data_IF_977279952147
#
_entry.id   IF_977279952147
#
_cell.length_a   1.000
_cell.length_b   1.000
_cell.length_c   1.000
_cell.angle_alpha   90.00
_cell.angle_beta   90.00
_cell.angle_gamma   90.00
#
_symmetry.space_group_name_H-M   'P 1'
#
loop_
_entity.id
_entity.type
_entity.pdbx_description
1 polymer ?
#
# COMPACT_ATOMS: atom_id res chain seq x y z
N UNK A 1 -38.61 4.79 11.92
CA UNK A 1 -36.94 5.79 12.05
C UNK A 1 -36.98 6.47 10.70
N UNK A 2 -37.13 8.01 11.15
CA UNK A 2 -36.83 9.25 10.25
C UNK A 2 -35.41 9.00 10.32
N UNK A 3 -34.45 8.35 9.27
CA UNK A 3 -33.26 8.58 9.48
C UNK A 3 -32.86 9.63 8.52
N UNK A 4 -31.70 10.85 9.00
CA UNK A 4 -31.27 12.05 8.23
C UNK A 4 -30.87 11.10 6.96
N UNK A 5 -31.06 11.61 5.93
CA UNK A 5 -30.87 11.36 4.38
C UNK A 5 -29.56 12.71 4.27
N UNK A 6 -28.43 11.52 4.23
CA UNK A 6 -26.75 12.27 4.16
C UNK A 6 -25.92 11.03 3.50
N UNK A 7 -25.05 11.66 3.49
CA UNK A 7 -23.06 11.04 3.23
C UNK A 7 -22.77 10.57 4.14
N UNK A 8 -22.45 9.44 3.74
CA UNK A 8 -21.68 8.70 5.08
C UNK A 8 -20.45 8.71 4.13
N UNK A 9 -19.29 9.55 5.03
CA UNK A 9 -17.57 9.76 4.08
C UNK A 9 -16.86 8.67 4.80
N UNK A 10 -16.14 7.68 4.65
CA UNK A 10 -15.90 6.72 5.47
C UNK A 10 -14.28 7.09 4.99
N UNK A 11 -13.24 6.45 5.21
CA UNK A 11 -11.88 6.11 4.89
C UNK A 11 -11.56 5.59 3.27
N UNK A 12 -10.77 6.35 2.82
CA UNK A 12 -10.70 5.52 1.33
C UNK A 12 -11.32 6.80 0.31
N UNK A 13 -12.92 7.31 0.52
CA UNK A 13 -13.85 7.88 0.20
C UNK A 13 -13.65 9.57 0.03
N UNK A 14 -13.24 10.24 -1.48
CA UNK A 14 -13.16 11.37 -1.65
C UNK A 14 -14.52 12.27 -1.95
N UNK A 15 -15.09 13.09 -1.80
CA UNK A 15 -15.82 14.21 -2.39
C UNK A 15 -15.38 15.12 -3.09
N UNK A 16 -15.98 15.22 -4.07
CA UNK A 16 -15.80 16.65 -5.34
C UNK A 16 -17.53 17.55 -5.14
N UNK A 17 -17.74 18.41 -4.46
CA UNK A 17 -18.93 19.12 -4.77
C UNK A 17 -18.58 20.08 -5.35
N UNK A 18 -19.54 19.71 -6.54
CA UNK A 18 -19.37 21.30 -7.48
C UNK A 18 -20.82 21.86 -7.34
N UNK A 19 -20.52 23.69 -6.64
CA UNK A 19 -21.55 24.38 -7.20
C UNK A 19 -21.69 24.99 -8.20
N UNK A 20 -23.04 24.99 -8.99
CA UNK A 20 -23.55 25.39 -9.82
C UNK A 20 -24.30 26.72 -9.52
N UNK A 21 -24.86 27.86 -10.08
CA UNK A 21 -25.87 28.66 -10.07
C UNK A 21 -26.30 28.86 -11.61
N UNK A 22 -27.59 28.22 -11.60
CA UNK A 22 -28.48 28.72 -12.25
C UNK A 22 -29.38 29.75 -12.43
N UNK A 23 -29.35 30.76 -13.96
CA UNK A 23 -29.97 31.69 -13.93
C UNK A 23 -31.53 31.22 -14.50
N UNK A 24 -31.98 31.08 -14.64
CA UNK A 24 -33.44 30.77 -15.02
C UNK A 24 -34.16 31.97 -15.45
N UNK A 25 -35.45 31.38 -16.57
CA UNK A 25 -35.90 31.99 -17.55
C UNK A 25 -36.73 33.84 -17.01
N UNK A 26 -36.65 33.58 -15.69
CA UNK A 26 -37.64 34.63 -15.05
C UNK A 26 -36.48 35.95 -14.59
N UNK A 27 -35.20 35.74 -14.59
CA UNK A 27 -34.12 36.12 -14.04
C UNK A 27 -33.78 35.57 -12.58
N UNK A 28 -34.28 34.90 -12.09
CA UNK A 28 -34.10 34.65 -10.55
C UNK A 28 -32.72 33.16 -10.48
N UNK A 29 -31.88 33.18 -9.28
CA UNK A 29 -30.74 32.25 -9.33
C UNK A 29 -31.27 30.72 -8.86
N UNK A 30 -31.05 29.98 -8.82
CA UNK A 30 -31.08 28.66 -8.46
C UNK A 30 -29.87 28.17 -8.47
N UNK A 31 -29.65 27.73 -6.76
CA UNK A 31 -28.03 26.80 -6.60
C UNK A 31 -28.32 25.57 -6.81
N UNK A 32 -27.51 24.77 -7.31
CA UNK A 32 -27.94 23.52 -8.07
C UNK A 32 -26.09 22.76 -7.47
N UNK A 33 -26.27 22.00 -6.87
CA UNK A 33 -25.23 21.17 -5.98
C UNK A 33 -25.44 19.85 -6.76
N UNK A 34 -24.13 19.53 -7.23
CA UNK A 34 -23.87 17.91 -7.67
C UNK A 34 -22.03 17.65 -6.77
N UNK A 35 -22.20 16.45 -6.06
CA UNK A 35 -21.12 15.96 -5.28
C UNK A 35 -20.83 14.48 -6.05
N UNK A 36 -19.96 14.30 -6.42
CA UNK A 36 -19.25 13.16 -6.96
C UNK A 36 -18.14 12.22 -5.31
N UNK A 37 -18.46 10.94 -5.60
CA UNK A 37 -17.53 10.14 -5.01
C UNK A 37 -16.38 9.50 -5.63
N UNK A 38 -15.32 9.72 -4.97
CA UNK A 38 -14.17 8.48 -5.21
C UNK A 38 -13.73 7.81 -3.67
N UNK A 39 -13.49 6.41 -4.64
CA UNK A 39 -12.85 5.75 -3.51
C UNK A 39 -11.21 5.71 -3.72
N UNK A 40 -10.30 5.80 -3.02
CA UNK A 40 -9.11 5.71 -3.25
C UNK A 40 -8.47 5.00 -2.49
N UNK A 41 -8.39 3.17 -2.78
CA UNK A 41 -8.17 2.45 -2.08
C UNK A 41 -6.81 2.49 -1.36
N UNK A 42 -5.65 2.85 -1.97
CA UNK A 42 -4.73 2.26 -1.39
C UNK A 42 -4.33 3.15 0.19
N UNK A 43 -4.65 4.36 0.94
CA UNK A 43 -4.82 5.02 2.26
C UNK A 43 -5.48 3.59 2.90
N UNK A 44 -6.46 2.88 2.76
CA UNK A 44 -7.15 1.67 3.14
C UNK A 44 -6.19 0.49 3.45
N UNK A 45 -5.61 0.45 2.69
CA UNK A 45 -5.17 -0.73 2.78
C UNK A 45 -3.43 -0.70 3.49
N UNK A 46 -3.09 -0.14 3.31
CA UNK A 46 -2.32 1.03 3.97
C UNK A 46 -2.36 0.64 5.69
N UNK A 47 -3.51 1.18 5.83
CA UNK A 47 -3.76 0.96 6.90
C UNK A 47 -4.22 -0.66 7.41
N UNK A 48 -4.72 -1.68 6.80
CA UNK A 48 -4.57 -2.80 6.85
C UNK A 48 -3.62 -3.68 7.08
N UNK A 49 -2.50 -3.04 6.12
CA UNK A 49 -0.79 -3.37 6.31
C UNK A 49 -0.54 -3.35 7.72
N UNK A 50 -0.85 -2.04 8.02
CA UNK A 50 -0.20 -1.80 9.44
C UNK A 50 -0.82 -2.30 10.48
N UNK A 51 -2.46 -2.66 10.72
CA UNK A 51 -2.76 -3.20 11.53
C UNK A 51 -2.25 -4.99 11.62
N UNK A 52 -2.26 -5.67 10.62
CA UNK A 52 -1.30 -6.90 11.12
C UNK A 52 -0.07 -7.13 10.85
N UNK A 53 0.88 -6.16 10.70
CA UNK A 53 2.17 -5.87 11.15
C UNK A 53 2.38 -5.48 12.45
N UNK A 54 1.56 -4.90 13.18
CA UNK A 54 0.93 -4.92 14.63
C UNK A 54 1.15 -6.42 15.07
N UNK A 55 0.20 -6.52 14.67
CA UNK A 55 -0.04 -8.47 15.39
C UNK A 55 0.75 -9.28 15.05
N UNK A 56 1.82 -8.89 13.62
CA UNK A 56 3.05 -9.52 13.24
C UNK A 56 3.91 -9.77 14.61
N UNK A 57 4.63 -8.20 14.57
CA UNK A 57 5.22 -7.72 16.01
C UNK A 57 4.57 -8.40 17.57
N UNK A 58 3.70 -8.65 17.66
CA UNK A 58 3.29 -9.04 19.02
C UNK A 58 3.17 -10.57 18.82
N UNK A 59 2.96 -11.49 17.77
CA UNK A 59 3.43 -12.66 17.55
C UNK A 59 5.02 -13.26 17.50
N UNK A 60 6.09 -12.13 16.82
CA UNK A 60 6.83 -12.96 16.58
C UNK A 60 7.59 -12.51 18.06
N UNK A 61 7.04 -11.73 19.23
CA UNK A 61 7.37 -11.20 20.43
C UNK A 61 6.57 -12.72 21.20
N UNK A 62 5.78 -13.43 21.03
CA UNK A 62 5.21 -14.37 21.62
C UNK A 62 5.98 -15.91 21.18
N UNK A 63 6.45 -15.57 20.00
CA UNK A 63 7.24 -16.96 19.47
C UNK A 63 8.68 -16.65 21.23
N UNK A 64 9.54 -15.90 20.50
CA UNK A 64 10.40 -16.03 21.59
C UNK A 64 10.22 -16.23 23.14
N UNK A 65 9.22 -15.96 23.64
CA UNK A 65 8.50 -16.36 24.76
C UNK A 65 8.14 -18.13 25.03
N UNK A 66 7.59 -18.93 24.07
CA UNK A 66 7.01 -20.19 24.21
C UNK A 66 8.65 -21.11 23.79
N UNK A 67 9.87 -20.62 22.71
CA UNK A 67 10.47 -21.29 21.59
C UNK A 67 11.34 -22.52 22.83
N UNK A 68 11.61 -22.03 24.10
CA UNK A 68 12.40 -22.30 24.68
C UNK A 68 11.04 -23.87 26.02
N UNK A 69 10.00 -24.16 25.35
CA UNK A 69 9.18 -24.48 26.09
C UNK A 69 8.93 -26.58 25.31
N UNK A 70 8.43 -27.20 25.94
CA UNK A 70 8.70 -28.64 25.45
C UNK A 70 7.11 -28.99 24.39
N UNK A 71 6.29 -27.52 24.65
CA UNK A 71 5.45 -27.97 23.66
C UNK A 71 5.39 -27.43 22.23
N UNK A 72 5.54 -28.57 21.04
CA UNK A 72 5.97 -28.58 20.11
C UNK A 72 4.14 -27.61 19.25
N UNK A 73 2.97 -28.26 19.71
CA UNK A 73 2.02 -27.80 18.98
C UNK A 73 1.78 -26.09 18.97
N UNK A 74 2.19 -26.22 20.41
CA UNK A 74 2.23 -24.74 20.78
C UNK A 74 2.90 -23.84 19.74
N UNK A 75 4.27 -24.41 19.66
CA UNK A 75 5.75 -23.74 18.80
C UNK A 75 4.77 -23.66 17.29
N UNK A 76 4.76 -24.62 16.63
CA UNK A 76 3.53 -24.81 15.66
C UNK A 76 2.70 -23.45 15.80
N UNK A 77 1.48 -23.78 16.36
CA UNK A 77 0.50 -22.64 16.11
C UNK A 77 0.72 -21.17 16.20
N UNK A 78 2.44 -20.83 17.18
CA UNK A 78 2.93 -19.52 16.99
C UNK A 78 3.59 -18.90 15.84
N UNK A 79 4.19 -19.49 15.24
CA UNK A 79 4.55 -20.16 13.56
C UNK A 79 3.50 -19.75 12.93
N UNK A 80 2.73 -20.00 12.74
CA UNK A 80 1.49 -19.89 12.18
C UNK A 80 0.78 -18.61 12.04
N UNK A 81 0.57 -18.27 13.19
CA UNK A 81 -0.49 -16.90 13.85
C UNK A 81 0.78 -15.77 13.32
N UNK A 82 2.41 -15.50 13.41
CA UNK A 82 2.87 -14.90 12.59
C UNK A 82 3.24 -14.95 10.92
N UNK A 83 3.49 -16.53 10.25
CA UNK A 83 3.21 -16.14 9.47
C UNK A 83 2.07 -15.53 8.52
N UNK A 84 0.35 -15.78 9.25
CA UNK A 84 -0.35 -14.99 8.97
C UNK A 84 -0.81 -13.99 8.56
N UNK A 85 -0.03 -13.54 10.26
CA UNK A 85 -0.50 -12.11 10.06
C UNK A 85 0.54 -10.97 9.35
N UNK A 86 1.81 -11.80 9.07
CA UNK A 86 3.13 -11.14 7.74
C UNK A 86 2.48 -11.30 6.63
N UNK A 87 1.91 -12.08 6.20
CA UNK A 87 1.30 -12.40 4.98
C UNK A 87 0.18 -11.41 4.49
N UNK A 88 -0.57 -11.19 5.64
CA UNK A 88 -1.79 -10.17 5.09
C UNK A 88 -1.11 -8.72 5.40
N UNK A 89 0.02 -8.43 5.52
CA UNK A 89 1.06 -7.41 5.99
C UNK A 89 1.12 -7.37 4.39
N UNK A 90 1.89 -8.05 3.92
CA UNK A 90 2.87 -8.11 2.51
C UNK A 90 1.32 -8.10 1.43
N UNK A 91 0.61 -8.76 1.21
CA UNK A 91 -0.44 -8.97 0.17
C UNK A 91 -1.31 -7.51 0.43
N UNK A 92 -1.38 -6.75 1.44
CA UNK A 92 -1.99 -5.66 1.52
C UNK A 92 -1.17 -4.66 1.06
N UNK A 93 0.23 -4.67 1.32
CA UNK A 93 1.09 -3.43 0.59
C UNK A 93 0.83 -3.53 -0.26
N UNK A 94 0.69 -5.15 -1.49
CA UNK A 94 1.15 -5.29 -2.55
C UNK A 94 0.34 -4.50 -2.94
N UNK A 95 -1.18 -4.60 -2.74
CA UNK A 95 -2.56 -4.51 -3.23
C UNK A 95 -2.44 -2.50 -3.21
N UNK A 96 -1.99 -2.18 -2.05
CA UNK A 96 -2.10 -0.44 -1.62
C UNK A 96 -1.33 0.06 -3.24
N UNK A 97 0.10 -0.84 -3.58
CA UNK A 97 0.90 -0.30 -4.98
C UNK A 97 -0.32 -0.63 -6.23
N UNK A 98 -0.63 -1.45 -6.18
CA UNK A 98 -1.67 -2.05 -7.14
C UNK A 98 -2.67 -1.05 -7.81
N UNK A 99 -3.67 -0.82 -6.33
CA UNK A 99 -4.56 0.31 -6.43
C UNK A 99 -4.16 1.39 -6.95
N UNK A 100 -3.14 2.17 -6.15
CA UNK A 100 -2.32 3.65 -6.08
C UNK A 100 -1.93 3.88 -7.63
N UNK A 101 -1.52 2.63 -8.42
CA UNK A 101 -0.48 3.01 -9.30
C UNK A 101 -1.66 2.77 -10.66
N UNK A 102 -3.14 2.13 -10.13
CA UNK A 102 -4.63 2.15 -11.25
C UNK A 102 -4.80 3.35 -11.47
N UNK A 103 -4.96 3.98 -10.27
CA UNK A 103 -5.85 5.54 -9.95
C UNK A 103 -4.97 6.62 -10.38
N UNK A 104 -3.59 6.74 -10.51
CA UNK A 104 -2.07 7.21 -10.89
C UNK A 104 -2.41 7.14 -12.62
N UNK A 105 -2.12 5.97 -13.10
CA UNK A 105 -1.87 5.62 -14.80
C UNK A 105 -3.43 6.13 -15.71
N UNK A 106 -4.21 6.37 -14.92
CA UNK A 106 -5.93 6.48 -15.46
C UNK A 106 -5.98 8.29 -15.58
N UNK A 107 -4.84 8.86 -15.03
CA UNK A 107 -4.66 10.29 -14.90
C UNK A 107 -3.95 11.02 -15.62
N UNK A 108 -2.58 9.93 -15.88
CA UNK A 108 -1.56 10.71 -17.18
C UNK A 108 -2.05 10.23 -18.21
N UNK A 109 -2.12 11.61 -19.13
CA UNK A 109 -2.27 10.96 -20.65
C UNK A 109 -1.56 10.33 -21.75
N UNK A 110 -0.02 10.51 -21.10
CA UNK A 110 0.81 9.93 -22.04
C UNK A 110 0.52 8.24 -21.79
N UNK A 111 -0.20 7.57 -20.97
CA UNK A 111 -0.41 6.16 -20.70
C UNK A 111 -0.62 5.25 -22.04
N UNK A 112 -1.48 5.99 -23.27
CA UNK A 112 -2.18 4.72 -24.46
C UNK A 112 -0.88 3.61 -24.91
N UNK A 113 0.43 4.37 -24.91
CA UNK A 113 1.36 3.73 -26.05
C UNK A 113 2.40 3.01 -24.68
N UNK A 114 2.19 3.95 -23.82
CA UNK A 114 3.14 2.94 -22.46
C UNK A 114 2.31 2.00 -21.79
N UNK A 115 1.22 2.10 -22.11
CA UNK A 115 -0.21 0.92 -21.31
C UNK A 115 0.07 -0.38 -22.50
N UNK A 116 0.03 0.06 -23.78
CA UNK A 116 0.26 -0.87 -25.16
C UNK A 116 1.34 -1.53 -25.24
N UNK A 117 2.57 -0.83 -24.32
CA UNK A 117 4.12 -1.22 -24.19
C UNK A 117 3.98 -1.97 -23.21
N UNK A 118 3.25 -2.37 -22.22
CA UNK A 118 3.44 -2.91 -20.89
C UNK A 118 2.67 -4.49 -21.06
N UNK A 119 1.59 -4.39 -22.37
CA UNK A 119 0.67 -5.32 -22.25
C UNK A 119 1.62 -6.06 -23.21
N UNK A 120 2.16 -5.87 -24.07
CA UNK A 120 3.08 -6.03 -25.31
C UNK A 120 4.53 -6.80 -24.24
N UNK A 121 4.87 -6.37 -23.84
CA UNK A 121 6.29 -6.88 -22.96
C UNK A 121 6.03 -7.36 -21.96
N UNK A 122 4.59 -7.78 -21.22
CA UNK A 122 4.32 -8.29 -20.12
C UNK A 122 5.49 -7.86 -18.87
N UNK A 123 5.34 -6.61 -18.34
CA UNK A 123 6.23 -5.99 -17.69
C UNK A 123 5.32 -6.72 -16.50
N UNK A 124 6.23 -7.32 -15.57
CA UNK A 124 6.40 -7.15 -13.89
C UNK A 124 5.09 -6.44 -13.20
N UNK A 125 4.33 -6.50 -12.45
CA UNK A 125 3.59 -5.82 -11.82
C UNK A 125 4.79 -4.56 -10.95
N UNK A 126 5.67 -4.33 -10.27
CA UNK A 126 6.64 -4.25 -9.35
C UNK A 126 7.37 -2.99 -10.75
N UNK A 127 7.73 -3.54 -11.89
CA UNK A 127 8.08 -2.66 -13.07
C UNK A 127 7.05 -1.74 -13.50
N UNK A 128 5.89 -1.38 -13.46
CA UNK A 128 4.72 -1.08 -14.02
C UNK A 128 4.39 -0.32 -13.11
N UNK A 129 4.20 -0.21 -11.78
CA UNK A 129 4.25 0.55 -10.57
C UNK A 129 5.49 1.78 -10.43
N UNK A 130 6.22 0.92 -10.89
CA UNK A 130 8.18 2.02 -10.70
C UNK A 130 7.80 3.09 -12.14
N UNK A 131 7.21 2.82 -13.04
CA UNK A 131 7.14 3.57 -14.14
C UNK A 131 6.18 4.45 -14.29
N UNK A 132 4.98 4.22 -13.91
CA UNK A 132 3.98 5.22 -13.58
C UNK A 132 4.17 5.99 -12.08
N UNK A 133 5.20 5.84 -11.89
CA UNK A 133 5.32 6.71 -10.43
C UNK A 133 6.40 7.71 -11.14
N UNK A 134 7.50 7.14 -11.67
CA UNK A 134 8.57 7.90 -12.48
C UNK A 134 7.90 9.35 -13.09
N UNK A 135 7.08 8.58 -14.05
CA UNK A 135 6.44 9.34 -15.11
C UNK A 135 5.20 10.43 -14.60
N UNK A 136 4.31 9.88 -13.54
CA UNK A 136 3.17 11.14 -12.84
C UNK A 136 4.37 12.21 -11.85
N UNK A 137 5.68 11.72 -11.06
CA UNK A 137 6.14 12.28 -10.57
C UNK A 137 7.35 12.42 -10.50
N UNK A 138 8.05 12.55 -11.46
CA UNK A 138 9.29 13.28 -12.55
C UNK A 138 10.17 12.12 -11.05
N UNK A 139 10.43 11.07 -10.85
CA UNK A 139 11.25 10.63 -10.19
C UNK A 139 12.67 10.40 -10.87
N UNK A 140 13.60 10.93 -9.81
CA UNK A 140 15.40 10.31 -10.21
C UNK A 140 15.41 8.76 -10.51
N UNK A 141 16.28 9.11 -11.78
CA UNK A 141 16.48 7.29 -11.80
C UNK A 141 16.64 6.44 -10.53
N UNK A 142 17.87 7.07 -9.75
CA UNK A 142 18.40 6.53 -8.47
C UNK A 142 17.47 6.06 -7.57
N UNK A 143 16.35 6.99 -7.40
CA UNK A 143 14.61 6.65 -6.58
C UNK A 143 13.97 5.50 -6.79
N UNK A 144 13.63 5.81 -8.68
CA UNK A 144 13.10 5.03 -9.34
C UNK A 144 13.85 3.06 -9.63
N UNK A 145 15.08 3.24 -9.17
CA UNK A 145 15.96 2.31 -8.36
C UNK A 145 15.58 1.46 -7.90
N UNK A 146 15.56 2.35 -6.33
CA UNK A 146 15.47 1.78 -5.16
C UNK A 146 14.00 1.58 -5.26
N UNK A 147 12.88 2.81 -5.31
CA UNK A 147 11.66 1.91 -5.38
C UNK A 147 11.43 0.45 -6.74
N UNK A 148 12.22 0.00 -7.37
CA UNK A 148 11.94 -0.91 -7.93
C UNK A 148 12.25 -1.97 -7.60
N UNK A 149 13.39 -1.86 -6.54
CA UNK A 149 14.03 -2.96 -6.20
C UNK A 149 13.14 -3.38 -4.73
N UNK A 150 12.88 -2.31 -4.06
CA UNK A 150 11.58 -2.60 -3.20
C UNK A 150 10.39 -3.62 -3.41
N UNK A 151 9.81 -2.93 -4.64
CA UNK A 151 8.41 -3.38 -5.46
C UNK A 151 9.04 -5.41 -5.76
N UNK A 152 9.88 -4.95 -6.13
CA UNK A 152 10.41 -6.68 -6.33
C UNK A 152 10.69 -7.58 -5.96
N UNK A 153 11.41 -7.03 -4.27
CA UNK A 153 11.27 -7.88 -3.39
C UNK A 153 10.00 -8.24 -2.81
N UNK A 154 9.06 -7.00 -2.51
CA UNK A 154 7.52 -7.54 -2.52
C UNK A 154 6.71 -7.86 -2.69
N UNK A 155 6.40 -7.84 -4.46
CA UNK A 155 5.80 -8.39 -5.10
C UNK A 155 6.33 -10.16 -4.95
N UNK A 156 8.04 -10.45 -4.48
CA UNK A 156 8.05 -11.86 -4.50
C UNK A 156 7.56 -12.52 -3.61
N UNK A 157 7.74 -11.77 -2.33
CA UNK A 157 7.49 -11.99 -0.93
C UNK A 157 5.71 -12.55 -0.98
N UNK A 158 4.70 -11.65 -1.94
CA UNK A 158 3.53 -11.68 -2.19
C UNK A 158 3.45 -12.76 -2.60
N UNK A 159 3.72 -13.21 -3.84
CA UNK A 159 4.04 -14.24 -4.80
C UNK A 159 4.40 -15.99 -3.94
N UNK A 160 5.12 -15.96 -3.17
CA UNK A 160 5.65 -16.75 -1.93
C UNK A 160 4.30 -17.13 -1.50
N UNK A 161 3.39 -16.31 -0.95
CA UNK A 161 1.64 -16.54 -0.19
C UNK A 161 0.65 -17.37 -1.19
N UNK A 162 0.53 -15.88 -1.76
CA UNK A 162 -0.73 -16.24 -2.96
C UNK A 162 -0.71 -17.40 -3.68
N UNK A 163 0.48 -17.66 -4.29
CA UNK A 163 1.21 -18.74 -5.42
C UNK A 163 2.11 -19.34 -5.39
N UNK A 164 1.70 -20.43 -4.07
CA UNK A 164 3.16 -21.34 -3.50
C UNK A 164 3.51 -22.17 -4.53
N UNK A 165 4.91 -22.39 -4.78
CA UNK A 165 5.50 -23.82 -5.55
C UNK A 165 4.83 -24.95 -5.06
N UNK A 166 4.66 -25.69 -5.73
CA UNK A 166 3.97 -27.23 -5.58
C UNK A 166 5.51 -28.07 -5.64
N UNK A 167 6.41 -27.27 -5.69
CA UNK A 167 7.65 -27.74 -5.53
C UNK A 167 8.04 -28.36 -3.93
N UNK A 168 8.64 -29.57 -3.28
CA UNK A 168 9.49 -29.30 -2.37
C UNK A 168 10.50 -28.39 -2.59
N UNK A 169 10.86 -27.48 -1.01
CA UNK A 169 11.91 -26.85 -1.19
C UNK A 169 12.77 -27.81 0.40
N UNK A 170 14.30 -27.66 0.20
CA UNK A 170 14.78 -27.67 1.17
C UNK A 170 14.89 -26.21 2.64
N UNK A 171 14.59 -27.14 3.47
CA UNK A 171 14.18 -26.40 4.86
C UNK A 171 15.28 -25.03 5.22
N UNK A 172 15.16 -24.14 5.57
CA UNK A 172 16.10 -23.18 5.63
C UNK A 172 16.17 -22.66 7.34
N UNK A 173 17.44 -22.52 8.11
CA UNK A 173 17.52 -22.21 9.41
C UNK A 173 17.37 -21.12 9.82
N UNK A 174 16.56 -20.82 10.96
CA UNK A 174 16.03 -19.57 11.35
C UNK A 174 16.40 -19.48 12.63
N UNK A 175 17.11 -18.27 12.84
CA UNK A 175 18.01 -17.41 14.05
C UNK A 175 17.27 -17.69 15.37
N UNK A 176 16.51 -16.92 15.33
CA UNK A 176 15.47 -16.78 16.59
C UNK A 176 14.71 -17.71 16.95
N UNK A 177 14.44 -18.80 16.46
CA UNK A 177 14.07 -19.60 16.34
C UNK A 177 14.34 -21.09 16.68
N UNK A 178 16.00 -20.88 16.46
CA UNK A 178 16.61 -22.36 16.36
C UNK A 178 16.59 -23.71 15.83
N UNK A 179 15.80 -23.45 14.82
CA UNK A 179 15.20 -24.18 13.67
C UNK A 179 15.36 -24.55 12.75
N UNK A 180 15.10 -25.23 11.96
CA UNK A 180 15.11 -25.69 10.22
C UNK A 180 13.26 -25.36 10.08
N UNK A 181 12.88 -24.54 8.97
CA UNK A 181 11.49 -24.36 8.29
C UNK A 181 11.62 -24.60 7.77
N UNK A 182 10.30 -24.29 7.14
CA UNK A 182 9.99 -24.15 5.63
C UNK A 182 10.28 -22.91 5.08
N UNK A 183 10.89 -22.37 3.65
CA UNK A 183 11.54 -20.93 3.18
C UNK A 183 10.68 -19.59 3.96
N UNK A 184 9.46 -19.68 3.23
CA UNK A 184 8.04 -18.82 3.70
C UNK A 184 8.26 -18.61 5.22
N UNK A 185 8.45 -18.97 5.99
CA UNK A 185 8.57 -19.06 7.46
C UNK A 185 10.08 -18.20 8.11
N UNK A 186 11.00 -19.04 6.91
CA UNK A 186 12.25 -17.64 7.03
C UNK A 186 12.34 -16.50 6.38
N UNK A 187 11.26 -16.27 5.17
CA UNK A 187 11.15 -15.13 4.40
C UNK A 187 10.14 -14.03 5.11
N UNK A 188 9.00 -14.73 5.99
CA UNK A 188 7.98 -13.85 6.58
C UNK A 188 7.90 -14.01 7.76
N UNK A 189 8.41 -12.92 8.28
CA UNK A 189 8.79 -13.03 10.08
C UNK A 189 8.77 -11.69 10.77
N UNK A 190 8.61 -11.36 11.56
CA UNK A 190 7.99 -10.24 11.89
C UNK A 190 8.85 -8.87 12.23
N UNK A 191 10.20 -9.27 11.96
CA UNK A 191 10.91 -8.27 11.88
C UNK A 191 11.02 -7.40 10.81
N UNK A 192 11.44 -8.40 9.59
CA UNK A 192 11.42 -8.07 8.19
C UNK A 192 10.15 -7.89 7.70
N UNK A 193 9.31 -8.04 8.22
CA UNK A 193 8.17 -7.77 7.09
C UNK A 193 7.51 -6.16 8.20
N UNK A 194 8.30 -6.00 8.94
CA UNK A 194 8.22 -4.60 9.79
C UNK A 194 9.23 -3.63 9.19
N UNK A 195 10.50 -3.59 8.83
CA UNK A 195 10.88 -3.52 7.75
C UNK A 195 10.01 -3.14 6.35
N UNK A 196 9.58 -4.24 5.32
CA UNK A 196 8.86 -3.65 4.20
C UNK A 196 8.05 -2.62 4.55
N UNK A 197 7.07 -3.36 6.18
CA UNK A 197 5.75 -1.91 6.19
C UNK A 197 6.76 -0.62 5.64
N UNK A 198 7.21 -0.57 6.54
CA UNK A 198 8.49 0.82 6.84
C UNK A 198 9.09 1.35 5.78
N UNK A 199 9.49 0.64 4.70
CA UNK A 199 10.11 1.60 3.53
C UNK A 199 8.86 1.63 2.81
N UNK A 200 7.64 0.44 2.85
CA UNK A 200 6.44 1.06 1.80
C UNK A 200 6.37 2.46 2.13
N UNK A 201 5.79 2.50 3.60
CA UNK A 201 5.34 3.77 4.01
C UNK A 201 6.51 4.84 3.97
N UNK A 202 7.61 4.69 4.17
CA UNK A 202 8.67 5.97 3.46
C UNK A 202 8.34 5.91 2.07
N UNK A 203 8.50 4.96 0.95
CA UNK A 203 8.05 5.49 -0.54
C UNK A 203 6.96 5.88 -0.58
N UNK A 204 5.50 5.44 -0.13
CA UNK A 204 4.46 6.44 -0.08
C UNK A 204 4.14 7.83 0.35
N UNK A 205 5.14 8.01 1.64
CA UNK A 205 5.05 9.64 2.24
C UNK A 205 5.82 10.28 1.34
N UNK A 206 7.43 9.66 0.53
CA UNK A 206 8.29 10.46 -0.29
C UNK A 206 7.34 10.73 -1.24
N UNK A 207 6.02 10.10 -1.90
CA UNK A 207 5.54 10.34 -3.19
C UNK A 207 4.62 11.26 -2.79
N UNK A 208 3.62 11.52 -1.51
CA UNK A 208 3.12 11.91 -1.42
C UNK A 208 3.15 13.88 -1.02
N UNK A 209 4.58 13.83 -0.86
CA UNK A 209 5.45 15.26 -0.45
C UNK A 209 6.14 15.56 -1.77
N UNK A 210 6.18 15.13 -2.95
CA UNK A 210 6.53 15.35 -4.28
C UNK A 210 6.44 16.89 -4.18
N UNK A 211 6.90 17.87 -4.75
CA UNK A 211 6.77 19.04 -5.50
C UNK A 211 5.03 18.56 -6.44
N UNK A 212 4.52 19.69 -6.29
CA UNK A 212 3.37 20.05 -7.40
C UNK A 212 3.06 19.81 -8.53
N UNK A 213 2.55 18.35 -8.43
CA UNK A 213 2.37 17.45 -9.99
C UNK A 213 1.49 18.83 -11.29
N UNK A 214 2.12 19.41 -12.51
CA UNK A 214 1.57 19.89 -13.45
C UNK A 214 0.06 19.57 -13.64
N UNK A 215 -0.09 18.08 -13.64
CA UNK A 215 -1.45 17.53 -13.74
C UNK A 215 -2.44 17.51 -12.53
N UNK A 216 -3.28 18.37 -12.44
CA UNK A 216 -4.17 18.71 -11.31
C UNK A 216 -4.69 17.01 -10.93
N UNK A 217 -4.92 15.75 -11.80
CA UNK A 217 -5.26 14.92 -10.90
C UNK A 217 -4.42 13.99 -10.30
N UNK A 218 -3.15 13.96 -10.69
CA UNK A 218 -2.28 13.45 -9.51
C UNK A 218 -1.94 14.09 -8.80
N UNK A 219 -1.86 15.60 -8.92
CA UNK A 219 -1.86 16.21 -7.59
C UNK A 219 -3.20 16.18 -6.65
N UNK A 220 -4.11 16.25 -6.80
CA UNK A 220 -5.33 15.93 -6.13
C UNK A 220 -5.07 14.18 -5.59
N UNK A 221 -4.54 13.41 -6.14
CA UNK A 221 -4.11 11.71 -5.34
C UNK A 221 -3.41 11.89 -4.56
N UNK A 222 -2.07 12.86 -5.27
CA UNK A 222 -1.15 13.00 -4.07
C UNK A 222 -1.76 13.64 -2.48
N UNK A 223 -1.96 14.75 -2.62
CA UNK A 223 -2.65 15.54 -1.59
C UNK A 223 -3.25 14.98 -0.69
N UNK A 224 -4.29 14.20 -1.54
CA UNK A 224 -5.50 12.93 -0.71
C UNK A 224 -4.59 11.48 0.13
N UNK A 225 -3.27 11.74 -0.69
CA UNK A 225 -2.75 10.48 -0.21
C UNK A 225 -1.96 10.84 0.87
N UNK A 226 -1.20 12.06 1.23
CA UNK A 226 -0.77 13.08 2.12
C UNK A 226 -1.54 12.82 3.56
N UNK A 227 -2.56 13.29 3.33
CA UNK A 227 -3.93 13.61 4.34
C UNK A 227 -4.31 12.60 4.80
N UNK A 228 -4.52 11.79 4.29
CA UNK A 228 -4.65 10.37 5.15
C UNK A 228 -3.52 9.33 5.55
N UNK A 229 -2.47 9.72 5.09
CA UNK A 229 -1.18 9.11 5.86
C UNK A 229 -0.87 10.18 7.05
N UNK A 230 -1.62 11.29 7.11
CA UNK A 230 -1.24 11.95 8.14
C UNK A 230 -2.28 11.54 9.58
N UNK A 231 -2.62 11.50 8.65
CA UNK A 231 -4.63 10.85 9.68
C UNK A 231 -4.08 9.39 10.06
N UNK A 232 -3.30 8.47 9.88
CA UNK A 232 -2.97 7.23 9.67
C UNK A 232 -1.54 7.18 11.18
N UNK A 233 -1.41 7.77 10.70
CA UNK A 233 0.56 7.88 11.13
C UNK A 233 1.01 9.24 11.19
N UNK A 234 0.26 9.84 12.33
CA UNK A 234 0.57 11.58 12.72
C UNK A 234 2.03 11.85 12.63
N UNK A 235 3.28 10.98 13.03
CA UNK A 235 4.03 11.34 13.06
C UNK A 235 5.62 10.77 12.22
N UNK A 236 4.54 10.79 11.01
CA UNK A 236 5.47 10.54 9.72
C UNK A 236 6.16 11.77 9.31
N UNK A 237 6.24 12.84 9.87
CA UNK A 237 7.27 14.17 9.60
C UNK A 237 8.78 13.88 10.04
N UNK A 238 8.47 13.44 11.40
CA UNK A 238 9.31 13.45 11.95
C UNK A 238 10.30 12.52 11.96
N UNK A 239 9.69 10.64 11.50
CA UNK A 239 9.98 9.90 11.32
C UNK A 239 10.57 9.78 9.47
N UNK A 240 10.13 10.32 8.90
CA UNK A 240 10.37 10.62 8.02
C UNK A 240 10.81 11.72 6.96
N UNK A 241 11.51 12.83 7.48
CA UNK A 241 12.12 13.80 7.03
C UNK A 241 11.66 14.20 5.53
N UNK A 242 11.11 15.41 5.32
CA UNK A 242 11.00 15.70 3.77
C UNK A 242 12.18 15.80 3.28
N UNK A 243 12.80 15.35 1.85
CA UNK A 243 13.92 16.21 1.11
C UNK A 243 13.43 17.59 0.91
N UNK A 244 14.68 18.13 1.90
CA UNK A 244 14.91 19.19 1.93
C UNK A 244 14.53 19.81 0.22
#
# INVERSE_FOLDING_TARGET
>A
MTGEKGFLIIRGVQPMVNIHIIERPDGNFIPQFSMKLRYSAAPFWIWIASKHRDQSLVAGNEIAAVWDTSDADNRARMLESELSSCSQTIVSLAIAWESFQKVIADSIRSTKDVKASWKKNRKSAAKKITQTMELAFDLKKETGGQLHSHLSALFRLRNMVVHPSAEFADPVWRDDVRSYVSPVFAELFAERVNHFFSDSLHFFWMIANQPKSANRHVDDHRNSLRVRLLEQFPNLPDVFPSPG
#
